data_IF_338984333208
#
_entry.id   IF_338984333208
#
_cell.length_a   1.000
_cell.length_b   1.000
_cell.length_c   1.000
_cell.angle_alpha   90.00
_cell.angle_beta   90.00
_cell.angle_gamma   90.00
#
_symmetry.space_group_name_H-M   'P 1'
#
loop_
_entity.id
_entity.type
_entity.pdbx_description
1 polymer ?
#
# COMPACT_ATOMS: atom_id res chain seq x y z
N UNK A 1 12.25 -1.41 14.15
CA UNK A 1 11.83 -1.37 13.26
C UNK A 1 11.09 0.06 12.65
N UNK A 2 11.23 0.58 11.88
CA UNK A 2 10.64 1.62 11.68
C UNK A 2 9.01 1.52 11.18
N UNK A 3 8.42 2.39 12.51
CA UNK A 3 6.73 2.14 12.40
C UNK A 3 6.52 3.99 12.78
N UNK A 4 5.89 4.17 11.77
CA UNK A 4 5.44 5.92 11.50
C UNK A 4 4.09 5.74 10.65
N UNK A 5 3.42 6.62 11.13
CA UNK A 5 2.36 6.96 10.54
C UNK A 5 2.87 8.02 9.13
N UNK A 6 2.33 7.96 8.27
CA UNK A 6 2.67 8.98 7.11
C UNK A 6 0.93 9.40 6.25
N UNK A 7 0.97 10.08 5.79
CA UNK A 7 -0.24 11.09 5.09
C UNK A 7 -0.06 11.00 3.85
N UNK A 8 -1.27 9.93 3.27
CA UNK A 8 -1.40 10.09 1.59
C UNK A 8 -1.82 10.69 1.27
N UNK A 9 -3.22 11.58 1.93
CA UNK A 9 -4.36 11.93 1.33
C UNK A 9 -4.75 13.05 2.67
N UNK A 10 -4.60 13.77 2.98
CA UNK A 10 -5.49 15.12 3.70
C UNK A 10 -7.00 14.80 3.64
N UNK A 11 -7.69 14.96 4.87
CA UNK A 11 -9.14 14.58 4.71
C UNK A 11 -9.40 16.14 3.95
N UNK A 12 -10.71 15.66 3.28
CA UNK A 12 -11.35 16.65 2.60
C UNK A 12 -12.82 16.54 3.26
N UNK A 13 -13.59 17.48 2.87
CA UNK A 13 -15.10 17.75 3.26
C UNK A 13 -16.11 16.32 2.64
N UNK A 14 -15.42 15.72 1.72
CA UNK A 14 -16.01 14.44 0.90
C UNK A 14 -15.56 12.74 1.51
N UNK A 15 -14.75 12.92 2.02
CA UNK A 15 -14.03 11.63 2.57
C UNK A 15 -12.45 12.24 3.96
N UNK A 16 -12.25 10.81 4.39
CA UNK A 16 -11.50 10.92 5.65
C UNK A 16 -10.02 11.00 5.02
N UNK A 17 -8.93 11.49 5.70
CA UNK A 17 -7.92 11.02 5.23
C UNK A 17 -7.23 9.28 5.42
N UNK A 18 -6.36 9.42 4.52
CA UNK A 18 -5.82 8.62 4.13
C UNK A 18 -4.23 8.45 4.21
N UNK A 19 -4.13 7.56 5.27
CA UNK A 19 -2.84 7.40 5.69
C UNK A 19 -2.20 5.57 5.10
N UNK A 20 -0.56 5.35 5.67
CA UNK A 20 -0.18 4.52 5.82
C UNK A 20 0.34 4.04 7.45
N UNK A 21 0.51 3.23 7.45
CA UNK A 21 1.43 2.61 8.89
C UNK A 21 2.71 1.63 8.60
N UNK A 22 4.08 2.49 8.43
CA UNK A 22 5.06 1.38 8.08
C UNK A 22 5.60 0.67 8.53
N UNK A 23 6.09 -1.04 9.11
CA UNK A 23 6.68 -1.54 9.15
C UNK A 23 7.66 -1.75 8.28
N UNK A 24 9.14 -1.00 9.11
CA UNK A 24 9.89 -1.41 7.84
C UNK A 24 11.35 -2.12 8.77
N UNK A 25 12.27 -2.78 8.31
CA UNK A 25 13.38 -3.00 8.85
C UNK A 25 14.30 -2.14 8.95
N UNK A 26 15.09 -1.94 9.83
CA UNK A 26 16.20 -0.89 10.16
C UNK A 26 17.23 -1.41 9.33
N UNK A 27 18.11 -0.63 8.30
CA UNK A 27 19.46 -1.16 8.20
C UNK A 27 20.30 -1.77 9.24
N UNK A 28 20.85 -2.82 8.78
CA UNK A 28 22.14 -3.32 10.16
C UNK A 28 22.98 -3.32 9.07
N UNK A 29 24.35 -2.64 9.41
CA UNK A 29 25.61 -2.79 8.71
C UNK A 29 26.28 -4.05 9.40
N UNK A 30 25.91 -4.44 10.31
CA UNK A 30 26.21 -5.85 10.75
C UNK A 30 25.71 -6.69 10.49
N UNK A 31 24.81 -6.87 9.90
CA UNK A 31 23.90 -8.09 9.51
C UNK A 31 24.23 -8.22 8.09
N UNK A 32 23.38 -7.11 7.57
CA UNK A 32 22.86 -7.04 5.84
C UNK A 32 23.34 -5.92 5.77
N UNK A 33 24.54 -5.18 4.98
CA UNK A 33 24.21 -3.43 4.94
C UNK A 33 24.40 -3.59 3.73
N UNK A 34 23.55 -2.42 3.20
CA UNK A 34 22.76 -2.16 1.43
C UNK A 34 21.74 -3.14 1.53
N UNK A 35 20.93 -3.78 2.26
CA UNK A 35 20.17 -5.19 1.86
C UNK A 35 18.35 -4.55 1.77
N UNK A 36 18.40 -4.64 0.67
CA UNK A 36 17.06 -3.82 -0.25
C UNK A 36 16.05 -5.06 0.50
N UNK A 37 14.76 -5.55 0.35
CA UNK A 37 13.96 -6.32 0.80
C UNK A 37 12.47 -5.29 -0.42
N UNK A 38 11.66 -6.60 -0.76
CA UNK A 38 10.31 -6.37 -0.97
C UNK A 38 9.60 -5.71 -0.26
N UNK A 39 8.81 -4.95 -0.76
CA UNK A 39 7.60 -4.77 0.39
C UNK A 39 6.20 -4.76 -0.54
N UNK A 40 5.39 -5.11 0.67
CA UNK A 40 4.19 -5.24 0.60
C UNK A 40 3.15 -4.09 0.95
N UNK A 41 2.33 -4.15 0.21
CA UNK A 41 1.13 -3.15 0.66
C UNK A 41 0.24 -3.69 0.84
N UNK A 42 -0.52 -3.67 2.29
CA UNK A 42 -1.91 -4.43 2.78
C UNK A 42 -3.17 -3.78 2.78
N UNK A 43 -3.80 -4.01 2.07
CA UNK A 43 -5.26 -3.10 2.19
C UNK A 43 -6.15 -3.84 3.20
N UNK A 44 -6.55 -3.39 4.14
CA UNK A 44 -7.76 -4.38 5.03
C UNK A 44 -8.67 -4.68 4.16
N UNK A 45 -9.79 -5.20 4.86
CA UNK A 45 -11.33 -4.92 4.32
C UNK A 45 -12.11 -4.46 5.43
N UNK A 46 -13.61 -4.50 5.25
CA UNK A 46 -14.41 -4.04 5.92
C UNK A 46 -15.56 -3.12 5.25
N UNK A 47 -15.74 -3.67 4.00
CA UNK A 47 -16.66 -3.61 3.43
C UNK A 47 -16.91 -2.49 2.64
N UNK A 48 -15.58 -1.20 2.62
CA UNK A 48 -15.58 0.20 2.08
C UNK A 48 -16.12 1.34 3.53
N UNK A 49 -16.40 0.20 4.77
CA UNK A 49 -17.63 0.99 5.53
C UNK A 49 -15.88 1.41 6.37
N UNK A 50 -15.04 0.74 6.94
CA UNK A 50 -14.15 0.39 7.61
C UNK A 50 -12.74 0.36 7.28
N UNK A 51 -11.56 0.41 7.62
CA UNK A 51 -10.14 -0.51 7.60
C UNK A 51 -10.07 -1.64 8.67
N UNK A 52 -10.22 -2.81 8.55
CA UNK A 52 -10.18 -3.68 9.93
C UNK A 52 -8.63 -3.80 10.52
N UNK A 53 -8.60 -3.64 11.79
CA UNK A 53 -7.68 -3.50 12.49
C UNK A 53 -6.94 -5.47 12.33
N UNK A 54 -8.35 -6.10 12.01
CA UNK A 54 -7.76 -7.76 11.81
C UNK A 54 -6.70 -8.22 11.11
N UNK A 55 -6.57 -7.40 10.04
CA UNK A 55 -6.15 -7.44 8.74
C UNK A 55 -4.75 -6.76 8.44
N UNK A 56 -4.53 -6.14 9.74
CA UNK A 56 -3.60 -4.66 9.64
C UNK A 56 -2.41 -5.06 9.81
N UNK A 57 -2.27 -4.64 11.34
CA UNK A 57 -0.32 -4.93 12.05
C UNK A 57 -0.82 -6.12 12.08
N UNK A 58 -1.18 -7.46 12.27
CA UNK A 58 -0.87 -8.92 12.77
C UNK A 58 -0.42 -9.53 11.41
N UNK A 59 -1.31 -8.95 10.34
CA UNK A 59 -0.31 -9.47 8.61
C UNK A 59 0.50 -8.69 8.24
N UNK A 60 0.96 -7.06 8.67
CA UNK A 60 2.16 -6.94 8.43
C UNK A 60 3.38 -7.35 9.44
N UNK A 61 3.47 -7.33 10.38
CA UNK A 61 4.41 -8.59 10.90
C UNK A 61 4.58 -9.62 10.86
N UNK A 62 3.69 -10.51 10.26
CA UNK A 62 3.62 -11.37 9.31
C UNK A 62 4.37 -11.39 8.39
N UNK A 63 4.25 -10.46 7.59
CA UNK A 63 5.25 -10.37 6.30
C UNK A 63 6.56 -9.97 6.89
N UNK A 64 6.70 -8.82 7.66
CA UNK A 64 8.33 -8.61 8.47
C UNK A 64 8.60 -9.78 8.80
N UNK A 65 8.39 -10.66 9.34
CA UNK A 65 9.02 -12.06 9.85
C UNK A 65 9.35 -12.71 9.07
N UNK A 66 8.94 -12.79 7.41
CA UNK A 66 9.10 -13.08 5.89
C UNK A 66 10.17 -12.64 5.17
N UNK A 67 10.90 -11.32 5.95
CA UNK A 67 11.70 -10.34 5.23
C UNK A 67 11.02 -9.24 4.28
N UNK A 68 10.35 -9.16 4.45
CA UNK A 68 9.86 -7.90 3.81
C UNK A 68 9.64 -6.72 4.65
N UNK A 69 9.65 -5.41 4.25
CA UNK A 69 9.11 -4.24 4.36
C UNK A 69 7.44 -4.52 4.31
N UNK A 70 6.72 -4.14 4.84
CA UNK A 70 5.47 -4.04 4.69
C UNK A 70 4.50 -2.39 4.80
N UNK A 71 3.61 -2.46 4.85
CA UNK A 71 2.74 -0.56 4.80
C UNK A 71 1.52 -1.07 5.02
N UNK A 72 0.41 -1.37 5.84
CA UNK A 72 -0.90 -0.97 6.10
C UNK A 72 -1.27 0.47 5.49
N UNK A 73 -2.61 0.23 4.55
CA UNK A 73 -2.86 1.34 3.87
C UNK A 73 -4.06 1.43 4.51
N UNK A 74 -4.11 2.89 5.19
CA UNK A 74 -5.96 3.05 5.90
C UNK A 74 -6.60 4.24 4.93
N UNK A 75 -7.07 3.42 4.01
CA UNK A 75 -7.75 4.30 2.75
C UNK A 75 -9.04 4.50 3.12
N UNK A 76 -9.29 5.50 2.65
CA UNK A 76 -10.39 6.78 2.74
C UNK A 76 -11.67 5.65 2.51
N UNK A 77 -12.94 5.70 3.13
CA UNK A 77 -13.87 4.56 3.58
C UNK A 77 -15.36 5.57 3.10
N UNK A 78 -16.67 4.85 3.16
CA UNK A 78 -17.81 5.35 3.63
C UNK A 78 -17.61 6.82 3.83
N UNK A 79 -18.20 8.21 4.14
CA UNK A 79 -18.68 8.28 2.81
C UNK A 79 -18.23 8.74 1.26
N UNK A 80 -16.77 8.58 0.91
CA UNK A 80 -15.88 8.70 0.53
C UNK A 80 -16.01 7.42 -0.73
N UNK A 81 -16.31 7.77 -2.12
CA UNK A 81 -16.57 6.84 -3.37
C UNK A 81 -15.15 6.89 -4.52
N UNK A 82 -15.48 6.24 -4.90
CA UNK A 82 -14.47 5.60 -6.24
C UNK A 82 -14.05 7.14 -7.13
N UNK A 83 -12.86 7.60 -7.57
CA UNK A 83 -11.69 6.42 -7.22
C UNK A 83 -11.14 7.23 -6.11
N UNK A 84 -11.35 7.70 -5.10
CA UNK A 84 -10.29 8.16 -3.92
C UNK A 84 -9.56 6.83 -3.47
N UNK A 85 -9.91 5.51 -2.75
CA UNK A 85 -9.67 4.28 -2.69
C UNK A 85 -8.25 4.21 -3.71
N UNK A 86 -9.06 4.08 -4.82
CA UNK A 86 -7.78 3.44 -5.72
C UNK A 86 -6.48 4.43 -5.87
N UNK A 87 -6.76 5.98 -6.19
CA UNK A 87 -5.88 6.92 -6.45
C UNK A 87 -5.26 6.75 -4.86
N UNK A 88 -5.36 6.76 -3.80
CA UNK A 88 -4.54 6.63 -2.30
C UNK A 88 -3.81 5.16 -2.63
N UNK A 89 -4.22 4.07 -3.09
CA UNK A 89 -3.19 2.80 -3.09
C UNK A 89 -2.36 3.41 -4.10
N UNK A 90 -2.83 3.48 -5.30
CA UNK A 90 -1.46 4.15 -6.24
C UNK A 90 -0.38 4.92 -5.90
N UNK A 91 -0.82 6.03 -4.99
CA UNK A 91 -0.46 7.13 -4.75
C UNK A 91 0.85 6.56 -3.60
N UNK A 92 0.39 5.29 -2.90
CA UNK A 92 1.14 4.67 -1.98
C UNK A 92 2.14 3.80 -2.54
N UNK A 93 2.08 3.11 -3.66
CA UNK A 93 2.75 2.10 -4.39
C UNK A 93 3.87 3.19 -5.21
N UNK A 94 3.47 4.72 -5.62
CA UNK A 94 4.48 5.59 -5.89
C UNK A 94 5.46 6.00 -5.03
N UNK A 95 5.15 6.26 -3.29
CA UNK A 95 5.84 6.81 -2.69
C UNK A 95 6.63 5.84 -2.12
N UNK A 96 6.17 4.14 -2.20
CA UNK A 96 7.18 3.79 -1.76
C UNK A 96 8.43 3.49 -2.93
N UNK A 97 8.29 3.07 -4.55
CA UNK A 97 9.26 3.64 -4.97
C UNK A 97 10.28 4.40 -5.25
N UNK A 98 9.67 5.41 -4.82
CA UNK A 98 9.99 6.95 -5.14
C UNK A 98 11.14 7.20 -3.94
N UNK A 99 11.01 6.15 -2.61
CA UNK A 99 11.76 6.81 -1.01
C UNK A 99 12.59 5.03 -1.13
N UNK A 100 12.34 4.29 -2.17
CA UNK A 100 13.42 3.10 -2.53
C UNK A 100 14.54 3.28 -1.65
N UNK A 101 15.30 4.14 -1.87
CA UNK A 101 17.05 3.96 -1.75
C UNK A 101 16.67 4.30 -0.04
N UNK A 102 16.18 5.21 0.32
CA UNK A 102 15.76 5.80 1.59
C UNK A 102 15.62 4.59 2.71
N UNK A 103 14.34 3.92 1.99
CA UNK A 103 13.89 2.63 3.08
C UNK A 103 14.26 1.09 2.54
N UNK A 104 15.21 1.33 1.96
CA UNK A 104 15.77 0.04 0.77
C UNK A 104 15.01 -0.66 0.35
N UNK A 105 14.50 -0.23 -0.37
CA UNK A 105 12.92 -0.87 -0.59
C UNK A 105 13.67 -1.48 -2.42
N UNK A 106 13.26 -2.91 -3.00
CA UNK A 106 13.37 -3.56 -4.46
C UNK A 106 12.69 -2.99 -5.00
N UNK A 107 13.03 -1.85 -6.01
CA UNK A 107 11.97 -1.31 -6.92
C UNK A 107 11.16 -2.13 -7.54
N UNK A 108 11.42 -3.06 -8.23
CA UNK A 108 10.60 -4.48 -9.12
C UNK A 108 10.15 -5.22 -7.69
N UNK A 109 9.78 -4.55 -6.53
CA UNK A 109 9.09 -5.95 -6.09
C UNK A 109 8.05 -5.32 -4.59
N UNK A 110 7.48 -4.43 -5.31
CA UNK A 110 6.05 -3.78 -4.71
C UNK A 110 5.34 -4.71 -4.98
N UNK A 111 4.37 -5.25 -3.60
CA UNK A 111 3.23 -6.35 -3.77
C UNK A 111 2.03 -5.30 -3.01
N UNK A 112 1.14 -5.63 -4.27
CA UNK A 112 -0.10 -5.32 -3.90
C UNK A 112 -0.82 -6.39 -2.99
N UNK A 113 -1.81 -6.17 -1.21
CA UNK A 113 -2.21 -7.14 -1.37
C UNK A 113 -3.85 -6.93 -0.08
N UNK A 114 -4.82 -7.49 -0.17
CA UNK A 114 -5.53 -7.28 0.79
C UNK A 114 -6.41 -8.46 1.03
N UNK A 115 -7.94 -7.86 1.65
CA UNK A 115 -8.94 -8.81 2.09
C UNK A 115 -10.17 -8.17 2.07
N UNK A 116 -11.26 -9.49 1.05
CA UNK A 116 -12.52 -8.25 0.82
C UNK A 116 -12.43 -7.10 0.14
N UNK A 117 -13.26 -5.93 0.59
CA UNK A 117 -12.89 -5.15 0.04
C UNK A 117 -11.55 -4.57 -0.08
N UNK A 118 -10.56 -4.77 0.25
CA UNK A 118 -8.79 -4.72 0.22
C UNK A 118 -8.85 -5.16 -0.85
N UNK A 119 -9.05 -6.65 -1.18
CA UNK A 119 -8.55 -6.89 -1.82
C UNK A 119 -9.07 -6.88 -3.32
N UNK A 120 -10.00 -6.71 -3.20
CA UNK A 120 -11.06 -5.60 -4.57
C UNK A 120 -9.94 -4.67 -4.94
N UNK A 121 -9.81 -3.84 -3.62
CA UNK A 121 -8.89 -2.83 -4.24
C UNK A 121 -7.71 -2.77 -4.87
N UNK A 122 -7.54 -3.84 -4.02
CA UNK A 122 -5.90 -4.55 -4.86
C UNK A 122 -5.65 -4.84 -6.11
N UNK A 123 -6.93 -5.92 -6.26
CA UNK A 123 -7.50 -6.51 -7.85
C UNK A 123 -7.47 -5.63 -8.92
N UNK A 124 -7.71 -3.94 -8.63
CA UNK A 124 -8.34 -2.86 -9.33
C UNK A 124 -6.80 -2.35 -9.71
N UNK A 125 -6.31 -1.83 -8.96
CA UNK A 125 -4.96 -1.47 -9.39
C UNK A 125 -4.61 -2.44 -10.17
N UNK A 126 -4.31 -3.93 -9.71
CA UNK A 126 -3.48 -4.92 -10.92
C UNK A 126 -4.24 -4.86 -11.98
N UNK A 127 -5.46 -3.79 -12.18
CA UNK A 127 -6.10 -4.50 -13.60
C UNK A 127 -5.63 -3.02 -14.25
N UNK A 128 -5.89 -1.75 -13.63
CA UNK A 128 -6.26 -0.73 -14.30
C UNK A 128 -4.98 0.17 -13.75
N UNK A 129 -3.91 0.13 -13.72
CA UNK A 129 -2.17 0.54 -13.45
C UNK A 129 -2.00 1.33 -14.76
N UNK A 130 -2.09 1.10 -15.75
CA UNK A 130 -1.23 1.44 -16.85
C UNK A 130 -2.79 2.04 -17.75
N UNK A 131 -3.59 2.65 -16.95
CA UNK A 131 -4.49 3.13 -17.92
C UNK A 131 -4.16 4.76 -17.97
N UNK A 132 -5.21 5.35 -18.96
CA UNK A 132 -5.13 7.19 -19.29
C UNK A 132 -5.32 7.34 -17.45
N UNK A 133 -6.98 7.13 -17.50
CA UNK A 133 -7.69 7.68 -16.51
C UNK A 133 -6.71 7.63 -15.11
N UNK A 134 -6.10 6.53 -14.84
CA UNK A 134 -4.93 6.63 -13.65
C UNK A 134 -4.23 7.10 -13.60
N UNK A 135 -3.47 7.39 -14.69
CA UNK A 135 -2.65 8.14 -14.94
C UNK A 135 -2.68 9.76 -14.13
N UNK A 136 -3.61 10.06 -15.02
CA UNK A 136 -4.71 11.46 -14.80
C UNK A 136 -4.95 11.92 -13.24
N UNK A 137 -5.65 10.53 -12.65
CA UNK A 137 -6.14 10.76 -11.14
C UNK A 137 -5.30 11.01 -10.49
N UNK A 138 -4.19 10.47 -10.32
CA UNK A 138 -2.87 9.87 -9.53
C UNK A 138 -1.94 11.37 -9.88
N UNK A 139 -1.77 11.79 -11.17
CA UNK A 139 -0.78 12.74 -12.01
C UNK A 139 0.98 11.83 -11.85
N UNK A 140 0.96 10.66 -12.15
CA UNK A 140 2.31 9.70 -11.81
C UNK A 140 1.75 8.98 -12.97
N UNK A 141 2.78 8.30 -13.71
CA UNK A 141 3.64 7.99 -14.67
C UNK A 141 3.18 6.34 -14.62
N UNK A 142 2.19 5.90 -15.26
CA UNK A 142 2.14 4.53 -15.10
C UNK A 142 2.56 3.78 -14.44
N UNK A 143 3.63 3.59 -14.81
CA UNK A 143 4.93 2.90 -14.23
C UNK A 143 5.44 3.25 -12.78
N UNK A 144 5.27 4.14 -12.13
CA UNK A 144 5.49 4.41 -10.91
C UNK A 144 4.48 4.47 -10.20
N UNK A 145 3.31 3.67 -10.58
CA UNK A 145 2.02 3.21 -9.80
C UNK A 145 1.30 1.60 -9.79
N UNK A 146 2.83 1.07 -11.01
CA UNK A 146 2.55 -0.45 -11.14
C UNK A 146 2.94 -1.34 -9.98
N UNK A 147 1.98 -2.09 -9.39
CA UNK A 147 1.87 -3.75 -8.86
C UNK A 147 2.85 -4.45 -9.49
N UNK A 148 4.24 -4.80 -8.85
CA UNK A 148 5.02 -6.09 -9.47
C UNK A 148 4.35 -6.98 -8.66
N UNK A 149 3.11 -7.18 -8.25
CA UNK A 149 2.35 -8.57 -7.56
C UNK A 149 1.44 -8.12 -6.98
N UNK A 150 0.34 -9.14 -7.21
CA UNK A 150 -0.84 -9.08 -6.15
C UNK A 150 -1.13 -10.40 -5.47
N UNK A 151 -2.03 -10.29 -4.03
CA UNK A 151 -2.35 -11.39 -3.34
C UNK A 151 -3.54 -10.64 -2.84
N UNK A 152 -4.65 -11.17 -3.24
CA UNK A 152 -6.31 -11.03 -2.49
C UNK A 152 -6.81 -12.02 -2.54
N UNK A 153 -7.84 -11.90 -1.31
CA UNK A 153 -8.63 -13.29 -0.80
C UNK A 153 -10.26 -12.12 -0.93
N UNK A 154 -10.44 -12.98 -1.71
CA UNK A 154 -11.93 -12.09 -1.28
C UNK A 154 -13.00 -13.28 -0.73
N UNK A 155 -13.84 -13.27 0.16
CA UNK A 155 -14.75 -14.14 0.77
C UNK A 155 -15.74 -14.51 -0.73
N UNK A 156 -16.04 -15.72 -0.87
CA UNK A 156 -17.24 -16.33 -1.64
C UNK A 156 -17.89 -16.73 -0.93
#
# INVERSE_FOLDING_TARGET
MINERIIIEEKTKDYNEAWIETYFWQESVELYPGQKRPAIVICPGGAYAMTSDREAEAVALRFMSMGYHAVVLRYSVAPARYPAALRQLAKTVALLRENSEKWHIETDKIIVSGFSAGGHLAASLGVFWNTPELKEITGFDNEMIRPDGKIGRAHV
#
